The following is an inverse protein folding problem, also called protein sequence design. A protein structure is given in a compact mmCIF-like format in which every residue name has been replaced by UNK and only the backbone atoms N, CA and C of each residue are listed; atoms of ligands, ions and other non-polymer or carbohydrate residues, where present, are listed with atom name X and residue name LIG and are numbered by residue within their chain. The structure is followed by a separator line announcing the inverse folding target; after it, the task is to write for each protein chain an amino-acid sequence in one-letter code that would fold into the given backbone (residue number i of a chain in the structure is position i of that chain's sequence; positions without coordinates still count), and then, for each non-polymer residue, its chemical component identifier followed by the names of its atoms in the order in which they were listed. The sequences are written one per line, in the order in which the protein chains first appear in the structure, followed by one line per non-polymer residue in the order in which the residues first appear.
data_IF_614727449175
#
_entry.id   IF_614727449175
#
_cell.length_a   1.000
_cell.length_b   1.000
_cell.length_c   1.000
_cell.angle_alpha   90.00
_cell.angle_beta   90.00
_cell.angle_gamma   90.00
#
_symmetry.space_group_name_H-M   'P 1'
#
loop_
_entity.id
_entity.type
_entity.pdbx_description
1 polymer ?
#
# COMPACT_ATOMS: atom_id res chain seq x y z
N UNK A 1 -7.98 -0.94 -9.14
CA UNK A 1 -8.80 0.88 -8.59
C UNK A 1 -8.13 1.80 -10.00
N UNK A 2 -9.56 2.58 -11.04
CA UNK A 2 -9.07 3.07 -11.66
C UNK A 2 -8.90 5.05 -11.14
N UNK A 3 -7.44 5.10 -11.55
CA UNK A 3 -7.26 6.49 -11.34
C UNK A 3 -7.41 7.09 -12.43
N UNK A 4 -8.17 8.76 -12.02
CA UNK A 4 -8.51 9.44 -13.06
C UNK A 4 -7.04 10.23 -14.56
N UNK A 5 -7.69 9.78 -15.34
CA UNK A 5 -7.01 10.19 -16.99
C UNK A 5 -5.82 11.60 -16.25
N UNK A 6 -4.73 10.98 -16.62
CA UNK A 6 -3.80 12.53 -16.19
C UNK A 6 -3.64 12.77 -14.84
N UNK A 7 -3.98 12.82 -13.80
CA UNK A 7 -3.38 12.13 -12.21
C UNK A 7 -2.45 11.40 -12.38
N UNK A 8 -2.28 10.45 -12.90
CA UNK A 8 -1.23 9.14 -12.54
C UNK A 8 -0.02 9.66 -12.83
N UNK A 9 0.71 10.61 -13.16
CA UNK A 9 2.14 10.91 -13.62
C UNK A 9 2.22 11.73 -11.96
N UNK A 10 1.41 12.44 -11.42
CA UNK A 10 1.88 13.34 -10.61
C UNK A 10 1.87 12.83 -9.46
N UNK A 11 1.34 11.11 -9.37
CA UNK A 11 0.97 10.68 -8.43
C UNK A 11 2.13 9.86 -8.41
N UNK A 12 2.68 9.63 -9.50
CA UNK A 12 3.60 8.91 -9.46
C UNK A 12 4.81 9.38 -8.84
N UNK A 13 5.19 10.76 -8.92
CA UNK A 13 6.31 11.23 -8.73
C UNK A 13 6.22 11.68 -7.31
N UNK A 14 5.31 11.62 -6.38
CA UNK A 14 5.00 11.81 -5.04
C UNK A 14 5.93 10.65 -4.26
N UNK A 15 5.75 10.68 -2.92
CA UNK A 15 6.87 9.95 -1.88
C UNK A 15 5.33 8.29 -2.04
N UNK A 16 6.29 7.69 -2.39
CA UNK A 16 5.55 6.01 -2.16
C UNK A 16 4.18 6.28 -3.07
N UNK A 17 4.62 6.55 -4.23
CA UNK A 17 3.60 6.99 -5.46
C UNK A 17 3.98 6.03 -6.32
N UNK A 18 5.06 5.20 -6.54
CA UNK A 18 6.27 4.59 -7.85
C UNK A 18 5.27 3.67 -8.28
N UNK A 19 4.12 2.81 -8.07
CA UNK A 19 2.96 2.01 -7.88
C UNK A 19 1.70 2.52 -8.54
N UNK A 20 1.28 3.43 -8.65
CA UNK A 20 0.16 4.39 -8.29
C UNK A 20 -0.64 3.92 -10.25
N UNK A 21 -1.66 3.36 -10.19
CA UNK A 21 -2.11 3.11 -11.94
C UNK A 21 -2.10 1.87 -11.85
N UNK A 22 -0.93 1.15 -11.49
CA UNK A 22 -0.60 -0.60 -11.88
C UNK A 22 -1.85 -1.10 -11.45
N UNK A 23 -2.41 -1.52 -10.03
CA UNK A 23 -3.30 -1.78 -10.02
C UNK A 23 -4.87 -1.83 -10.21
N UNK A 24 -5.01 -2.53 -11.62
CA UNK A 24 -6.79 -1.91 -12.44
C UNK A 24 -7.78 -2.41 -11.45
N UNK A 25 -7.38 -3.90 -11.24
CA UNK A 25 -9.17 -4.91 -10.48
C UNK A 25 -8.61 -4.77 -8.74
N UNK A 26 -7.62 -3.67 -8.27
CA UNK A 26 -7.63 -4.02 -6.74
C UNK A 26 -8.85 -2.89 -6.41
N UNK A 27 -9.43 -3.17 -5.30
CA UNK A 27 -10.64 -2.39 -4.58
C UNK A 27 -9.97 -1.19 -3.75
N UNK A 28 -10.58 -0.11 -3.82
CA UNK A 28 -10.60 1.59 -3.21
C UNK A 28 -10.07 0.95 -2.12
N UNK A 29 -10.69 0.21 -1.05
CA UNK A 29 -10.69 0.43 0.16
C UNK A 29 -9.27 -1.10 0.66
N UNK A 30 -8.66 -1.14 -0.23
CA UNK A 30 -7.75 -2.57 -0.34
C UNK A 30 -6.68 -1.57 -0.61
N UNK A 31 -6.20 -0.48 -0.24
CA UNK A 31 -5.01 0.02 -0.10
C UNK A 31 -4.49 1.07 0.74
N UNK A 32 -3.20 1.28 1.41
CA UNK A 32 -2.99 1.72 2.79
C UNK A 32 -1.98 2.89 2.75
N UNK A 33 -1.61 2.88 0.89
CA UNK A 33 -0.94 4.72 0.79
C UNK A 33 -1.45 5.65 2.19
N UNK A 34 -2.26 6.30 1.42
CA UNK A 34 -2.89 7.61 1.67
C UNK A 34 -2.70 7.83 3.87
N UNK A 35 -3.04 6.43 4.61
CA UNK A 35 -2.72 6.25 5.60
C UNK A 35 -0.40 6.56 6.25
N UNK A 36 -0.31 6.81 5.51
CA UNK A 36 1.23 7.02 5.26
C UNK A 36 1.70 8.15 4.52
N UNK A 37 0.98 8.81 4.46
CA UNK A 37 0.85 10.20 3.08
C UNK A 37 1.46 9.82 1.73
N UNK A 38 1.10 8.99 1.53
CA UNK A 38 1.28 8.32 -0.14
C UNK A 38 -0.13 8.62 -0.62
N UNK A 39 0.03 8.46 -2.17
CA UNK A 39 -1.03 8.77 -2.96
C UNK A 39 -1.66 7.97 -2.87
N UNK A 40 -3.27 7.83 -2.93
CA UNK A 40 -4.31 7.32 -3.52
C UNK A 40 -3.97 6.15 -4.43
N UNK A 41 -4.33 4.85 -3.86
CA UNK A 41 -4.27 3.82 -5.29
C UNK A 41 -2.85 3.12 -5.22
N UNK A 42 -1.90 3.61 -4.18
CA UNK A 42 -0.79 3.26 -3.70
C UNK A 42 -0.64 1.88 -2.61
N UNK A 43 0.31 1.30 -2.29
CA UNK A 43 0.38 0.32 -1.15
C UNK A 43 -0.80 -0.87 -1.18
N UNK A 44 -1.00 -1.40 -2.27
CA UNK A 44 -2.32 -2.58 -2.07
C UNK A 44 -1.66 -3.77 -0.90
N UNK A 45 -2.86 -3.68 -0.57
CA UNK A 45 -3.03 -4.71 0.79
C UNK A 45 -4.09 -6.05 0.52
N UNK A 46 -4.67 -6.28 -0.98
CA UNK A 46 -5.71 -7.33 -0.93
C UNK A 46 -5.43 -8.40 -1.19
N UNK A 47 -3.85 -9.34 -0.67
CA UNK A 47 -3.33 -9.87 -0.20
C UNK A 47 -2.64 -10.17 0.92
N UNK A 48 -2.05 -11.28 1.51
CA UNK A 48 -1.07 -11.52 2.21
C UNK A 48 0.00 -10.86 1.91
N UNK A 49 0.63 -11.57 0.56
CA UNK A 49 1.89 -11.52 -0.02
C UNK A 49 2.19 -9.78 -0.54
N UNK A 50 1.31 -9.23 -0.66
CA UNK A 50 1.11 -7.57 -1.09
C UNK A 50 1.22 -6.97 0.31
N UNK A 51 0.21 -7.53 1.55
CA UNK A 51 0.57 -6.62 2.84
C UNK A 51 2.17 -6.73 3.51
N UNK A 52 2.46 -7.70 3.33
CA UNK A 52 4.08 -8.49 3.21
C UNK A 52 4.56 -6.85 2.63
N UNK A 53 4.94 -6.91 1.38
CA UNK A 53 5.81 -5.82 0.57
C UNK A 53 5.43 -4.66 0.52
N UNK A 54 3.86 -4.26 1.31
CA UNK A 54 3.41 -2.86 2.16
C UNK A 54 4.18 -2.69 3.18
N UNK A 55 4.62 -3.72 4.13
CA UNK A 55 5.30 -3.28 5.29
C UNK A 55 6.62 -3.01 4.63
N UNK A 56 7.52 -3.73 3.79
CA UNK A 56 8.73 -3.31 3.22
C UNK A 56 9.32 -2.35 2.31
N UNK A 57 8.54 -1.54 1.68
CA UNK A 57 8.25 -0.43 1.22
C UNK A 57 7.62 0.45 2.18
N UNK A 58 7.17 0.40 3.31
CA UNK A 58 6.42 1.80 3.62
C UNK A 58 7.70 2.79 4.17
N UNK A 59 9.10 2.98 4.08
CA UNK A 59 9.75 3.69 4.38
C UNK A 59 9.58 4.74 2.95
N UNK A 60 9.43 4.24 1.94
CA UNK A 60 9.51 5.39 0.93
C UNK A 60 8.13 6.20 0.80
N UNK A 61 7.26 6.06 1.62
CA UNK A 61 6.11 7.09 2.01
C UNK A 61 6.45 8.13 3.46
N UNK A 62 5.67 9.42 3.23
CA UNK A 62 6.43 10.32 4.30
C UNK A 62 5.74 10.42 5.68
N UNK A 63 5.04 9.22 6.05
CA UNK A 63 4.71 8.52 7.25
C UNK A 63 5.26 7.12 7.15
N UNK A 64 5.59 6.24 7.27
CA UNK A 64 5.51 4.90 7.20
C UNK A 64 4.62 3.97 8.33
N UNK A 65 4.76 4.77 9.73
CA UNK A 65 4.22 4.44 10.62
C UNK A 65 2.49 4.12 10.11
N UNK A 66 1.94 4.73 9.20
CA UNK A 66 0.59 4.98 9.18
C UNK A 66 -0.18 3.73 8.09
N UNK A 67 1.60 3.80 7.16
CA UNK A 67 0.63 2.45 6.31
C UNK A 67 1.00 1.13 7.58
N UNK A 68 2.51 1.33 7.99
CA UNK A 68 2.25 -0.45 9.05
C UNK A 68 1.27 -0.50 9.80
N UNK A 69 1.03 0.70 10.37
CA UNK A 69 -1.44 0.23 11.33
C UNK A 69 -1.88 -0.01 10.39
N UNK A 70 -2.17 0.51 9.07
CA UNK A 70 -3.11 0.40 8.25
C UNK A 70 -3.04 -0.97 8.14
N UNK A 71 -1.54 -1.54 7.38
CA UNK A 71 -1.56 -2.84 7.16
C UNK A 71 -1.61 -4.24 8.21
N UNK A 72 -1.26 -4.09 9.88
CA UNK A 72 -1.66 -4.06 10.86
C UNK A 72 -3.09 -4.83 11.24
N UNK A 73 -4.03 -3.45 11.23
CA UNK A 73 -5.27 -3.53 11.40
C UNK A 73 -5.56 -4.57 10.53
N UNK A 74 -6.01 -4.42 9.03
CA UNK A 74 -5.90 -5.54 7.92
C UNK A 74 -5.91 -6.44 8.07
N UNK A 75 -4.18 -6.95 8.24
CA UNK A 75 -3.84 -8.32 8.38
C UNK A 75 -2.69 -8.36 9.69
N UNK A 76 -3.71 -8.70 10.77
CA UNK A 76 -3.04 -8.78 11.97
C UNK A 76 -2.06 -9.96 12.27
N UNK A 77 -2.03 -10.74 11.32
CA UNK A 77 -1.21 -11.85 11.36
C UNK A 77 -0.26 -11.76 10.06
N UNK A 78 0.20 -10.85 9.25
CA UNK A 78 1.39 -10.41 8.56
C UNK A 78 2.20 -10.26 9.85
N UNK A 79 3.72 -10.46 9.22
CA UNK A 79 5.03 -10.39 10.39
C UNK A 79 5.08 -11.33 10.98
N UNK A 80 3.81 -12.28 11.58
CA UNK A 80 3.94 -13.60 12.21
C UNK A 80 4.97 -14.79 11.59
N UNK A 81 6.00 -14.85 12.12
CA UNK A 81 6.59 -16.26 12.02
C UNK A 81 5.94 -17.12 11.54
N UNK A 82 5.43 -17.76 10.69
CA UNK A 82 5.00 -19.33 9.96
C UNK A 82 5.36 -20.15 11.00
N UNK A 83 4.38 -20.49 12.00
CA UNK A 83 4.32 -21.81 12.48
C UNK A 83 5.30 -22.91 11.88
N UNK A 84 6.31 -23.12 11.95
CA UNK A 84 7.24 -24.40 12.18
C UNK A 84 6.14 -25.72 12.10
N UNK A 85 5.65 -26.45 11.08
CA UNK A 85 4.64 -28.04 11.35
C UNK A 85 5.95 -28.84 11.28
#
# INVERSE_FOLDING_TARGET
MKIPKGRESTLKMKPGGSNVGKYKGVAKKSFCGPSGGAPKGSYPVNSKKRARAALSYAHNAPKPSGIKACVKRKWPSVGKPKKKK
#
